data_IF_184704888869
#
_entry.id   IF_184704888869
#
_cell.length_a   1.000
_cell.length_b   1.000
_cell.length_c   1.000
_cell.angle_alpha   90.00
_cell.angle_beta   90.00
_cell.angle_gamma   90.00
#
_symmetry.space_group_name_H-M   'P 1'
#
loop_
_entity.id
_entity.type
_entity.pdbx_description
1 polymer ?
#
# COMPACT_ATOMS: atom_id res chain seq x y z
N UNK A 1 23.67 -17.04 17.94
CA UNK A 1 23.58 -15.27 17.16
C UNK A 1 23.14 -15.75 16.49
N UNK A 2 21.46 -15.30 16.56
CA UNK A 2 20.65 -15.18 15.15
C UNK A 2 20.17 -13.55 14.76
N UNK A 3 20.95 -12.71 15.39
CA UNK A 3 20.56 -11.34 15.46
C UNK A 3 20.27 -10.43 13.77
N UNK A 4 21.08 -11.66 12.46
CA UNK A 4 21.32 -10.81 11.51
C UNK A 4 19.56 -11.37 10.71
N UNK A 5 18.92 -11.89 10.74
CA UNK A 5 17.61 -12.49 9.97
C UNK A 5 16.41 -11.70 11.16
N UNK A 6 16.47 -11.70 12.32
CA UNK A 6 15.52 -10.92 12.87
C UNK A 6 14.93 -9.79 12.54
N UNK A 7 16.05 -9.01 12.86
CA UNK A 7 16.28 -7.50 12.44
C UNK A 7 15.42 -7.04 10.69
N UNK A 8 16.14 -8.26 9.98
CA UNK A 8 15.80 -7.81 8.37
C UNK A 8 14.14 -8.17 8.16
N UNK A 9 13.77 -9.55 9.04
CA UNK A 9 12.29 -9.51 9.10
C UNK A 9 11.66 -8.13 9.52
N UNK A 10 12.01 -7.54 10.76
CA UNK A 10 11.19 -6.61 11.35
C UNK A 10 11.53 -5.29 10.70
N UNK A 11 12.40 -5.06 9.87
CA UNK A 11 12.55 -3.67 8.74
C UNK A 11 11.87 -4.23 7.69
N UNK A 12 11.42 -5.22 7.52
CA UNK A 12 10.29 -5.71 5.99
C UNK A 12 8.99 -5.10 6.82
N UNK A 13 8.47 -5.89 8.13
CA UNK A 13 7.08 -5.37 8.40
C UNK A 13 7.17 -4.29 8.47
N UNK A 14 8.38 -3.47 9.37
CA UNK A 14 7.89 -1.75 9.14
C UNK A 14 7.70 -1.26 7.42
N UNK A 15 8.51 -1.57 6.93
CA UNK A 15 8.46 -1.33 5.68
C UNK A 15 6.70 -1.62 5.31
N UNK A 16 6.23 -2.80 5.03
CA UNK A 16 5.06 -3.22 4.69
C UNK A 16 3.75 -2.06 5.75
N UNK A 17 4.33 -1.69 6.85
CA UNK A 17 3.07 -0.67 7.65
C UNK A 17 3.34 0.51 6.71
N UNK A 18 4.48 1.22 6.56
CA UNK A 18 4.90 2.26 5.77
C UNK A 18 3.87 2.13 4.56
N UNK A 19 3.86 1.43 3.93
CA UNK A 19 2.68 1.56 2.58
C UNK A 19 1.34 1.41 2.72
N UNK A 20 1.17 0.60 4.02
CA UNK A 20 -0.06 0.56 4.42
C UNK A 20 -0.84 2.19 4.85
N UNK A 21 0.44 2.81 5.13
CA UNK A 21 0.47 4.07 6.11
C UNK A 21 -0.60 5.38 4.66
N UNK A 22 0.52 4.62 4.13
CA UNK A 22 0.50 5.40 2.40
C UNK A 22 -0.62 5.10 1.47
N UNK A 23 -1.19 3.78 1.67
CA UNK A 23 -2.25 3.82 0.85
C UNK A 23 -3.40 4.27 1.44
N UNK A 24 -3.14 4.31 3.08
CA UNK A 24 -4.59 4.98 3.71
C UNK A 24 -5.11 6.11 3.27
N UNK A 25 -3.09 7.34 3.60
CA UNK A 25 -3.79 8.78 2.87
C UNK A 25 -3.72 8.65 1.81
N UNK A 26 -3.67 8.29 0.53
CA UNK A 26 -3.95 8.36 -0.84
C UNK A 26 -5.75 7.67 -0.94
N UNK A 27 -5.97 6.81 -0.17
CA UNK A 27 -7.26 6.71 -0.29
C UNK A 27 -8.25 7.87 0.58
N UNK A 28 -7.87 7.92 1.20
CA UNK A 28 -8.32 9.42 2.05
C UNK A 28 -8.65 10.57 1.20
N UNK A 29 -7.47 11.11 0.41
CA UNK A 29 -7.21 11.92 -0.82
C UNK A 29 -8.45 11.83 -1.93
N UNK A 30 -8.31 10.36 -2.18
CA UNK A 30 -9.99 9.97 -3.35
C UNK A 30 -10.66 10.11 -2.58
N UNK A 31 -11.74 10.03 -1.39
CA UNK A 31 -12.13 9.82 -0.78
C UNK A 31 -13.00 11.40 -0.42
N UNK A 32 -11.91 12.59 -0.74
CA UNK A 32 -11.80 14.04 -0.71
C UNK A 32 -12.23 14.11 -1.79
N UNK A 33 -11.33 14.07 -2.72
CA UNK A 33 -11.50 14.48 -4.12
C UNK A 33 -13.02 13.81 -4.96
N UNK A 34 -13.19 12.72 -4.22
CA UNK A 34 -15.00 12.66 -5.03
C UNK A 34 -15.96 12.97 -3.63
N UNK A 35 -15.93 13.41 -3.02
CA UNK A 35 -16.67 14.32 -2.28
C UNK A 35 -16.64 15.67 -2.56
N UNK A 36 -15.74 16.28 -3.30
CA UNK A 36 -16.07 17.44 -3.91
C UNK A 36 -15.80 17.47 -5.30
N UNK A 37 -16.98 16.68 -5.69
CA UNK A 37 -17.37 16.41 -7.35
C UNK A 37 -18.03 17.86 -7.25
N UNK A 38 -17.23 18.87 -7.42
CA UNK A 38 -17.28 20.51 -8.03
C UNK A 38 -19.02 20.31 -8.39
N UNK A 39 -20.27 20.89 -7.68
CA UNK A 39 -21.29 20.77 -8.45
C UNK A 39 -21.21 21.78 -10.17
N UNK A 40 -21.70 21.58 -11.11
CA UNK A 40 -21.60 22.65 -12.00
C UNK A 40 -21.93 23.61 -11.65
N UNK A 41 -22.92 24.06 -10.77
CA UNK A 41 -23.21 24.97 -10.13
C UNK A 41 -22.09 25.83 -9.70
N UNK A 42 -21.03 24.97 -8.97
CA UNK A 42 -19.63 26.06 -8.45
C UNK A 42 -19.30 26.38 -9.17
N UNK A 43 -19.14 26.24 -10.89
CA UNK A 43 -18.33 26.93 -11.77
C UNK A 43 -19.14 28.31 -12.04
N UNK A 44 -20.38 28.64 -11.88
CA UNK A 44 -21.08 29.80 -12.03
C UNK A 44 -21.25 29.47 -13.47
N UNK A 45 -22.52 30.98 -13.49
CA UNK A 45 -23.10 31.19 -14.72
C UNK A 45 -22.17 31.06 -16.22
N UNK A 46 -20.79 31.72 -15.81
CA UNK A 46 -20.00 32.17 -16.92
C UNK A 46 -19.33 31.07 -17.65
N UNK A 47 -18.99 29.82 -16.76
CA UNK A 47 -17.86 28.91 -16.89
C UNK A 47 -18.53 27.52 -17.24
N UNK A 48 -19.97 27.48 -17.01
CA UNK A 48 -20.74 26.27 -17.09
C UNK A 48 -19.77 25.60 -18.68
N UNK A 49 -19.49 25.42 -19.59
CA UNK A 49 -19.28 25.16 -20.67
C UNK A 49 -17.80 23.75 -20.20
N UNK A 50 -17.29 24.61 -18.84
CA UNK A 50 -16.22 24.09 -18.43
C UNK A 50 -16.01 22.35 -18.23
N UNK A 51 -16.84 21.75 -17.39
CA UNK A 51 -17.86 20.59 -16.47
C UNK A 51 -17.12 19.12 -17.95
N UNK A 52 -17.69 19.54 -19.12
CA UNK A 52 -17.74 18.01 -20.27
C UNK A 52 -16.26 18.34 -20.38
N UNK A 53 -15.46 19.42 -20.61
CA UNK A 53 -13.77 19.11 -20.74
C UNK A 53 -12.84 19.00 -19.62
N UNK A 54 -13.37 19.11 -18.64
CA UNK A 54 -12.07 18.90 -17.13
C UNK A 54 -12.85 17.38 -16.57
N UNK A 55 -14.01 17.11 -16.22
CA UNK A 55 -14.56 16.01 -15.57
C UNK A 55 -13.78 14.27 -16.15
N UNK A 56 -13.41 14.35 -18.14
CA UNK A 56 -12.84 13.15 -18.21
C UNK A 56 -11.11 12.98 -17.66
N UNK A 57 -10.60 13.97 -17.32
CA UNK A 57 -9.20 14.08 -16.95
C UNK A 57 -8.92 13.99 -15.52
N UNK A 58 -9.98 14.64 -14.33
CA UNK A 58 -10.87 14.14 -12.99
C UNK A 58 -10.76 12.93 -12.88
N UNK A 59 -11.81 12.12 -13.50
CA UNK A 59 -12.25 10.22 -13.55
C UNK A 59 -10.73 9.76 -13.81
N UNK A 60 -9.98 9.89 -15.04
CA UNK A 60 -8.86 9.39 -15.14
C UNK A 60 -8.13 9.73 -13.54
N UNK A 61 -7.48 10.58 -13.30
CA UNK A 61 -6.37 11.42 -11.84
C UNK A 61 -7.26 10.23 -10.90
N UNK A 62 -8.90 10.47 -10.61
CA UNK A 62 -9.68 9.25 -9.32
C UNK A 62 -9.19 7.86 -9.57
N UNK A 63 -8.83 7.63 -11.10
CA UNK A 63 -9.11 6.30 -10.97
C UNK A 63 -7.77 5.47 -10.98
N UNK A 64 -6.30 6.76 -11.50
CA UNK A 64 -5.05 6.32 -11.43
C UNK A 64 -4.60 6.52 -10.06
N UNK A 65 -4.96 6.86 -8.94
CA UNK A 65 -4.99 7.70 -7.64
C UNK A 65 -5.68 6.16 -6.98
N UNK A 66 -7.06 5.43 -6.88
CA UNK A 66 -7.42 4.46 -6.89
C UNK A 66 -6.18 3.05 -7.55
N UNK A 67 -6.03 3.01 -8.43
CA UNK A 67 -4.95 1.96 -8.99
C UNK A 67 -3.79 2.36 -7.98
N UNK A 68 -3.10 3.27 -7.51
CA UNK A 68 -1.53 3.67 -6.53
C UNK A 68 -1.91 3.04 -5.36
N UNK A 69 -3.14 3.21 -4.82
CA UNK A 69 -3.77 2.59 -3.65
C UNK A 69 -3.83 1.02 -3.40
N UNK A 70 -3.96 0.31 -4.50
CA UNK A 70 -4.54 -1.37 -4.90
C UNK A 70 -2.80 -1.67 -5.40
N UNK A 71 -1.72 -0.80 -5.67
CA UNK A 71 -0.36 -0.92 -6.04
C UNK A 71 0.30 -1.41 -4.59
N UNK A 72 -0.26 -0.07 -3.95
CA UNK A 72 0.91 -0.02 -2.53
C UNK A 72 0.50 -1.32 -1.41
N UNK A 73 -0.80 -1.46 -1.42
CA UNK A 73 -1.78 -2.54 -0.85
C UNK A 73 -0.84 -3.89 -1.09
N UNK A 74 -0.91 -4.07 -2.30
CA UNK A 74 -0.13 -5.27 -3.20
C UNK A 74 1.32 -5.37 -2.63
N UNK A 75 2.12 -4.40 -2.51
CA UNK A 75 3.43 -4.33 -2.24
C UNK A 75 3.83 -4.50 -0.98
N UNK A 76 2.79 -3.94 -0.04
CA UNK A 76 2.64 -4.65 1.27
C UNK A 76 2.30 -5.64 2.22
N UNK A 77 1.64 -6.67 1.28
CA UNK A 77 1.01 -7.92 1.30
C UNK A 77 2.41 -8.70 0.65
N UNK A 78 2.75 -8.28 -0.29
CA UNK A 78 4.07 -9.30 -0.87
C UNK A 78 5.33 -8.91 0.16
N UNK A 79 5.76 -7.88 0.35
CA UNK A 79 6.79 -7.89 1.26
C UNK A 79 6.56 -8.40 2.93
N UNK A 80 5.01 -8.84 3.24
CA UNK A 80 4.76 -9.48 4.43
C UNK A 80 4.66 -10.93 3.90
N UNK A 81 4.31 -10.89 2.92
CA UNK A 81 4.82 -12.63 2.58
C UNK A 81 6.41 -13.29 2.23
N UNK A 82 7.53 -12.00 2.19
CA UNK A 82 8.66 -12.45 2.05
C UNK A 82 9.42 -12.66 3.65
N UNK A 83 8.76 -11.81 4.53
CA UNK A 83 9.19 -11.72 5.57
C UNK A 83 8.51 -13.12 6.48
N UNK A 84 7.15 -13.80 6.10
CA UNK A 84 6.88 -14.75 6.72
C UNK A 84 7.47 -16.33 6.48
N UNK A 85 8.38 -15.78 4.70
CA UNK A 85 9.30 -17.46 4.30
C UNK A 85 10.50 -17.39 4.74
N UNK A 86 11.08 -15.29 5.37
CA UNK A 86 12.32 -15.53 6.12
C UNK A 86 12.42 -16.36 7.40
N UNK A 87 10.80 -16.09 7.66
CA UNK A 87 10.86 -16.91 9.44
C UNK A 87 10.93 -18.30 9.17
N UNK A 88 9.80 -18.46 8.28
CA UNK A 88 9.43 -20.19 8.30
C UNK A 88 10.89 -21.21 8.07
N UNK A 89 12.23 -20.60 7.35
CA UNK A 89 13.10 -20.84 6.88
C UNK A 89 13.63 -20.87 7.86
N UNK A 90 14.30 -19.87 8.67
CA UNK A 90 14.94 -19.89 9.68
C UNK A 90 14.50 -20.58 10.91
N UNK A 91 13.18 -20.89 11.19
CA UNK A 91 12.75 -21.86 12.30
C UNK A 91 13.09 -23.19 11.65
N UNK A 92 12.94 -23.70 10.52
CA UNK A 92 13.48 -25.18 10.54
C UNK A 92 14.84 -25.50 10.39
N UNK A 93 15.62 -24.23 10.06
CA UNK A 93 17.09 -24.18 10.45
C UNK A 93 17.07 -24.73 11.53
N UNK A 94 16.86 -23.69 12.64
CA UNK A 94 16.72 -23.97 13.81
C UNK A 94 16.42 -24.92 14.38
N UNK A 95 15.28 -25.63 14.12
CA UNK A 95 14.83 -27.16 14.45
C UNK A 95 16.10 -28.32 13.82
N UNK A 96 16.58 -28.43 13.12
CA UNK A 96 17.56 -29.31 12.01
C UNK A 96 18.97 -29.39 13.38
N UNK A 97 19.30 -27.68 13.56
CA UNK A 97 20.44 -27.71 14.17
C UNK A 97 20.01 -28.72 15.37
N UNK A 98 18.80 -28.17 16.05
CA UNK A 98 18.49 -28.78 17.71
C UNK A 98 18.68 -30.33 17.88
N UNK A 99 17.65 -31.00 16.41
CA UNK A 99 18.01 -32.32 16.75
C UNK A 99 19.45 -32.96 16.70
N UNK A 100 20.07 -32.68 15.84
CA UNK A 100 21.87 -32.60 15.59
C UNK A 100 22.62 -32.60 16.31
N UNK A 101 21.95 -31.96 17.47
CA UNK A 101 22.52 -31.57 18.90
C UNK A 101 22.22 -32.38 20.16
N UNK A 102 21.07 -33.51 20.00
CA UNK A 102 20.51 -34.42 20.95
C UNK A 102 20.79 -35.58 20.82
N UNK A 103 21.76 -36.05 19.07
CA UNK A 103 21.98 -36.92 18.95
C UNK A 103 23.61 -37.06 19.00
#
# INVERSE_FOLDING_TARGET
MASGYDVAVEALDKHARSLDDRAAAVAEAVQAATSVSVSEDAYGIICQFLPPCINPVEDEGVNALKAAVECLEEDARTIRATAAAYRATDEANAAGFGEGLTG
#
